data_IF_709120156922
#
_entry.id   IF_709120156922
#
_cell.length_a   1.000
_cell.length_b   1.000
_cell.length_c   1.000
_cell.angle_alpha   90.00
_cell.angle_beta   90.00
_cell.angle_gamma   90.00
#
_symmetry.space_group_name_H-M   'P 1'
#
loop_
_entity.id
_entity.type
_entity.pdbx_description
1 polymer ?
#
# COMPACT_ATOMS: atom_id res chain seq x y z
N UNK A 1 4.18 -56.76 -78.49
CA UNK A 1 3.48 -56.65 -77.44
C UNK A 1 4.63 -56.67 -76.12
N UNK A 2 5.79 -56.92 -76.21
CA UNK A 2 6.66 -56.65 -75.49
C UNK A 2 7.20 -55.22 -74.54
N UNK A 3 7.45 -53.86 -75.58
CA UNK A 3 7.59 -52.82 -75.80
C UNK A 3 6.06 -51.93 -75.22
N UNK A 4 4.91 -52.44 -74.97
CA UNK A 4 3.30 -51.93 -74.12
C UNK A 4 3.64 -52.35 -72.56
N UNK A 5 4.51 -53.97 -72.59
CA UNK A 5 4.40 -54.00 -70.92
C UNK A 5 5.54 -53.31 -70.38
N UNK A 6 6.62 -53.36 -71.04
CA UNK A 6 7.63 -52.25 -70.26
C UNK A 6 7.05 -50.84 -70.21
N UNK A 7 6.15 -50.26 -70.94
CA UNK A 7 5.66 -48.72 -70.35
C UNK A 7 4.77 -48.95 -69.46
N UNK A 8 3.92 -49.55 -69.69
CA UNK A 8 2.71 -50.32 -68.09
C UNK A 8 3.74 -50.35 -66.69
N UNK A 9 4.96 -51.25 -66.48
CA UNK A 9 5.71 -51.37 -65.67
C UNK A 9 6.14 -50.01 -65.00
N UNK A 10 6.78 -49.47 -66.25
CA UNK A 10 7.25 -47.83 -65.79
C UNK A 10 6.61 -47.01 -65.41
N UNK A 11 5.42 -46.88 -65.84
CA UNK A 11 4.23 -46.52 -65.83
C UNK A 11 3.27 -46.53 -64.02
N UNK A 12 3.93 -47.68 -63.80
CA UNK A 12 2.97 -48.23 -62.44
C UNK A 12 4.72 -47.88 -61.48
N UNK A 13 5.42 -48.13 -61.41
CA UNK A 13 6.28 -48.03 -60.59
C UNK A 13 6.68 -46.58 -60.06
N UNK A 14 6.46 -45.88 -61.44
CA UNK A 14 6.40 -44.08 -61.37
C UNK A 14 5.51 -43.75 -60.04
N UNK A 15 3.95 -44.29 -60.57
CA UNK A 15 2.68 -43.95 -59.34
C UNK A 15 3.35 -44.00 -57.97
N UNK A 16 3.32 -45.98 -57.62
CA UNK A 16 4.08 -45.71 -56.75
C UNK A 16 4.99 -45.24 -55.73
N UNK A 17 6.31 -44.44 -56.24
CA UNK A 17 7.02 -44.14 -56.26
C UNK A 17 7.01 -42.59 -55.71
N UNK A 18 5.97 -41.91 -57.04
CA UNK A 18 5.09 -40.59 -56.43
C UNK A 18 4.29 -40.71 -55.09
N UNK A 19 3.51 -41.93 -55.36
CA UNK A 19 2.92 -41.57 -53.61
C UNK A 19 3.90 -42.40 -52.37
N UNK A 20 4.89 -42.87 -52.53
CA UNK A 20 5.74 -42.65 -51.51
C UNK A 20 6.02 -41.18 -51.09
N UNK A 21 6.36 -40.19 -52.10
CA UNK A 21 7.20 -39.06 -51.75
C UNK A 21 6.44 -38.12 -51.69
N UNK A 22 5.11 -37.86 -51.75
CA UNK A 22 4.00 -37.46 -51.45
C UNK A 22 3.57 -37.85 -50.41
N UNK A 23 3.54 -38.75 -49.41
CA UNK A 23 3.59 -39.47 -47.90
C UNK A 23 4.27 -38.64 -47.25
N UNK A 24 5.74 -39.16 -47.44
CA UNK A 24 6.63 -38.78 -46.83
C UNK A 24 6.91 -37.14 -47.03
N UNK A 25 6.87 -36.57 -47.95
CA UNK A 25 6.70 -34.42 -48.22
C UNK A 25 5.62 -33.97 -46.60
N UNK A 26 4.48 -34.81 -46.61
CA UNK A 26 3.05 -34.74 -46.07
C UNK A 26 3.49 -35.09 -43.98
N UNK A 27 4.33 -35.86 -44.39
CA UNK A 27 4.91 -36.56 -42.80
C UNK A 27 6.11 -36.05 -42.63
N UNK A 28 6.92 -35.12 -43.15
CA UNK A 28 7.55 -34.35 -43.06
C UNK A 28 7.10 -32.97 -42.17
N UNK A 29 6.34 -32.48 -43.53
CA UNK A 29 6.03 -30.84 -42.96
C UNK A 29 4.97 -30.99 -41.88
N UNK A 30 4.16 -32.54 -41.59
CA UNK A 30 3.51 -32.59 -40.71
C UNK A 30 4.28 -32.25 -38.89
N UNK A 31 5.57 -33.22 -39.15
CA UNK A 31 6.33 -33.27 -37.78
C UNK A 31 6.66 -31.80 -37.78
N UNK A 32 7.09 -30.89 -38.88
CA UNK A 32 7.94 -29.59 -38.60
C UNK A 32 6.97 -28.65 -38.14
N UNK A 33 5.21 -28.98 -38.45
CA UNK A 33 4.47 -28.45 -37.95
C UNK A 33 4.01 -28.41 -36.59
N UNK A 34 4.47 -29.24 -36.15
CA UNK A 34 3.69 -30.11 -34.85
C UNK A 34 5.16 -29.80 -33.51
N UNK A 35 6.08 -29.32 -34.19
CA UNK A 35 8.00 -28.93 -33.40
C UNK A 35 7.70 -27.97 -33.51
N UNK A 36 7.39 -26.82 -34.43
CA UNK A 36 7.05 -25.19 -34.47
C UNK A 36 5.92 -24.98 -32.72
N UNK A 37 4.60 -25.43 -33.15
CA UNK A 37 3.85 -25.19 -32.16
C UNK A 37 4.52 -26.00 -30.98
N UNK A 38 5.24 -27.14 -30.52
CA UNK A 38 5.23 -27.51 -29.18
C UNK A 38 6.34 -25.94 -29.11
N UNK A 39 7.60 -25.85 -29.56
CA UNK A 39 7.89 -24.54 -29.18
C UNK A 39 7.17 -23.31 -28.84
N UNK A 40 6.07 -22.91 -29.70
CA UNK A 40 5.10 -22.03 -29.24
C UNK A 40 4.37 -22.23 -28.08
N UNK A 41 3.84 -23.25 -27.30
CA UNK A 41 3.73 -24.04 -26.78
C UNK A 41 4.30 -23.34 -24.92
N UNK A 42 5.70 -24.17 -25.56
CA UNK A 42 7.11 -24.08 -24.32
C UNK A 42 6.37 -22.47 -23.75
N UNK A 43 6.89 -21.58 -25.07
CA UNK A 43 7.20 -20.06 -24.74
C UNK A 43 5.89 -19.52 -24.82
N UNK A 44 4.61 -19.52 -24.57
CA UNK A 44 3.40 -19.57 -23.94
C UNK A 44 2.98 -19.55 -22.58
N UNK A 45 3.97 -20.87 -22.28
CA UNK A 45 3.42 -21.37 -20.90
C UNK A 45 4.62 -20.57 -20.27
N UNK A 46 6.17 -20.26 -20.75
CA UNK A 46 7.27 -19.66 -20.00
C UNK A 46 6.44 -18.65 -19.82
N UNK A 47 5.87 -17.66 -20.24
CA UNK A 47 5.14 -16.10 -20.61
C UNK A 47 4.17 -16.08 -19.42
N UNK A 48 3.29 -17.02 -19.45
CA UNK A 48 2.24 -17.35 -17.91
C UNK A 48 2.67 -17.34 -17.28
N UNK A 49 3.56 -18.65 -17.03
CA UNK A 49 4.37 -18.36 -15.65
C UNK A 49 5.37 -17.22 -15.37
N UNK A 50 5.86 -16.43 -15.73
CA UNK A 50 6.65 -15.16 -15.55
C UNK A 50 5.13 -14.26 -15.41
N UNK A 51 4.30 -14.30 -15.85
CA UNK A 51 3.14 -13.60 -15.60
C UNK A 51 2.60 -13.50 -14.37
N UNK A 52 2.25 -14.57 -14.12
CA UNK A 52 1.64 -15.18 -12.82
C UNK A 52 2.90 -15.34 -11.52
N UNK A 53 3.61 -15.37 -11.59
CA UNK A 53 5.33 -14.88 -10.84
C UNK A 53 4.90 -13.53 -10.33
N UNK A 54 5.07 -12.61 -11.54
CA UNK A 54 5.23 -10.89 -11.37
C UNK A 54 3.39 -10.75 -10.36
N UNK A 55 2.43 -11.26 -11.19
CA UNK A 55 1.03 -10.60 -10.39
C UNK A 55 1.04 -11.52 -8.96
N UNK A 56 1.78 -12.54 -8.53
CA UNK A 56 2.13 -13.07 -7.21
C UNK A 56 2.67 -12.35 -6.59
N UNK A 57 3.87 -11.92 -6.89
CA UNK A 57 4.77 -10.99 -6.47
C UNK A 57 4.30 -9.92 -5.95
N UNK A 58 3.60 -8.81 -6.51
CA UNK A 58 3.09 -8.17 -6.70
C UNK A 58 1.71 -8.41 -5.28
N UNK A 59 1.27 -9.14 -5.62
CA UNK A 59 0.26 -9.36 -4.15
C UNK A 59 0.39 -9.66 -2.90
N UNK A 60 1.63 -10.46 -3.10
CA UNK A 60 2.73 -10.93 -1.87
C UNK A 60 3.31 -9.20 -0.85
N UNK A 61 3.57 -8.24 -2.18
CA UNK A 61 3.91 -6.66 -1.86
C UNK A 61 3.08 -6.21 -0.87
N UNK A 62 1.55 -5.98 -1.66
CA UNK A 62 0.24 -5.36 -1.45
C UNK A 62 -0.19 -5.46 0.03
N UNK A 63 0.21 -6.94 -0.01
CA UNK A 63 -0.75 -8.04 1.49
C UNK A 63 0.46 -7.57 2.55
N UNK A 64 2.03 -7.44 2.46
CA UNK A 64 2.61 -7.07 3.16
C UNK A 64 2.53 -6.00 4.21
N UNK A 65 2.38 -4.70 2.52
CA UNK A 65 1.87 -3.43 2.99
C UNK A 65 1.08 -3.17 3.79
N UNK A 66 0.05 -3.53 3.47
CA UNK A 66 -1.31 -3.79 4.29
C UNK A 66 -1.31 -4.37 5.63
N UNK A 67 -0.49 -5.62 5.95
CA UNK A 67 -0.29 -6.25 7.21
C UNK A 67 0.52 -5.54 7.84
N UNK A 68 1.83 -4.75 7.60
CA UNK A 68 2.29 -3.30 8.41
C UNK A 68 1.66 -2.24 8.87
N UNK A 69 0.52 -1.98 7.65
CA UNK A 69 -0.34 -0.56 8.02
C UNK A 69 -1.47 -1.11 9.46
N UNK A 70 -1.96 -2.26 9.16
CA UNK A 70 -2.65 -2.77 10.31
C UNK A 70 -1.88 -2.93 11.56
N UNK A 71 -0.89 -3.84 11.36
CA UNK A 71 0.04 -3.72 12.68
C UNK A 71 0.72 -2.36 13.30
N UNK A 72 1.11 -1.74 12.11
CA UNK A 72 1.17 0.06 13.17
C UNK A 72 -0.11 0.38 13.95
N UNK A 73 -1.58 0.59 13.04
CA UNK A 73 -2.32 1.12 12.99
C UNK A 73 -2.62 0.30 14.65
N UNK A 74 -2.58 -0.90 14.78
CA UNK A 74 -2.64 -1.73 16.07
C UNK A 74 -2.07 -0.80 17.51
N UNK A 75 -0.98 -1.29 17.11
CA UNK A 75 0.18 -0.52 18.21
C UNK A 75 -0.42 1.07 18.74
N UNK A 76 -0.59 1.89 17.71
CA UNK A 76 -1.19 3.44 17.91
C UNK A 76 -2.67 3.23 18.51
N UNK A 77 -3.06 2.09 18.49
CA UNK A 77 -4.65 1.94 19.13
C UNK A 77 -4.22 1.70 20.65
N UNK A 78 -3.52 0.62 20.87
CA UNK A 78 -2.97 0.17 21.86
C UNK A 78 -2.65 0.87 22.98
N UNK A 79 -1.66 1.90 22.51
CA UNK A 79 -0.85 2.90 22.97
C UNK A 79 -1.92 4.42 23.39
N UNK A 80 -3.06 4.47 22.12
CA UNK A 80 -4.42 5.07 22.20
C UNK A 80 -5.09 4.76 23.95
N UNK A 81 -5.42 3.68 23.73
CA UNK A 81 -5.70 3.03 24.99
C UNK A 81 -5.44 3.30 26.10
N UNK A 82 -4.15 2.69 26.32
CA UNK A 82 -3.56 2.81 27.66
C UNK A 82 -3.15 4.67 28.04
N UNK A 83 -2.71 5.43 26.92
CA UNK A 83 -2.98 6.74 27.08
C UNK A 83 -4.41 7.44 28.28
N UNK A 84 -5.42 7.04 27.33
CA UNK A 84 -6.50 7.52 27.69
C UNK A 84 -6.81 6.67 29.31
N UNK A 85 -6.58 5.32 29.60
CA UNK A 85 -6.91 5.03 30.51
C UNK A 85 -6.03 5.70 31.67
N UNK A 86 -4.73 6.01 31.53
CA UNK A 86 -3.60 6.76 32.63
C UNK A 86 -4.07 7.97 33.18
N UNK A 87 -4.61 8.93 32.09
CA UNK A 87 -5.12 10.16 32.18
C UNK A 87 -6.24 10.86 32.49
N UNK A 88 -7.21 10.23 31.99
CA UNK A 88 -8.53 10.72 31.62
C UNK A 88 -9.00 11.53 30.75
N UNK A 89 -9.76 12.38 30.76
CA UNK A 89 -10.25 13.17 29.37
C UNK A 89 -10.39 14.75 30.01
N UNK A 90 -9.39 15.29 29.76
CA UNK A 90 -9.77 17.16 30.46
C UNK A 90 -10.97 17.72 30.28
N UNK A 91 -11.28 18.49 30.77
CA UNK A 91 -12.83 19.09 31.44
C UNK A 91 -13.60 19.79 29.89
N UNK A 92 -12.57 20.25 29.01
CA UNK A 92 -13.43 20.84 27.92
C UNK A 92 -13.21 19.67 26.72
N UNK A 93 -12.96 18.35 26.76
CA UNK A 93 -12.63 17.65 26.01
C UNK A 93 -14.17 17.48 25.10
N UNK A 94 -15.33 17.23 26.23
CA UNK A 94 -16.29 17.15 25.96
C UNK A 94 -16.74 18.18 25.04
N UNK A 95 -16.98 19.68 25.01
CA UNK A 95 -16.98 20.81 24.19
C UNK A 95 -16.86 20.54 22.89
N UNK A 96 -15.67 20.23 22.88
CA UNK A 96 -14.64 20.13 21.65
C UNK A 96 -14.90 18.89 20.70
N UNK A 97 -15.42 17.62 21.16
CA UNK A 97 -15.83 16.67 20.65
C UNK A 97 -14.46 16.06 20.52
N UNK A 98 -13.69 15.91 21.86
CA UNK A 98 -11.87 15.81 21.46
C UNK A 98 -11.71 14.22 21.47
N UNK A 99 -11.10 14.00 20.78
CA UNK A 99 -10.10 12.33 21.12
C UNK A 99 -9.14 12.11 21.41
N UNK A 100 -8.75 11.57 22.35
CA UNK A 100 -7.46 11.27 23.15
C UNK A 100 -6.72 10.82 22.37
N UNK A 101 -6.91 10.17 20.99
CA UNK A 101 -6.50 9.38 19.81
C UNK A 101 -5.21 11.14 19.45
N UNK A 102 -5.39 12.24 19.38
CA UNK A 102 -5.10 13.24 18.51
C UNK A 102 -4.82 14.21 19.57
N UNK A 103 -3.86 15.21 19.19
CA UNK A 103 -3.16 16.44 19.90
C UNK A 103 -4.23 17.28 19.68
N UNK A 104 -4.18 18.24 20.92
CA UNK A 104 -5.20 19.62 20.40
C UNK A 104 -4.37 20.84 20.66
N UNK A 105 -4.62 22.07 19.48
CA UNK A 105 -3.38 23.20 20.20
C UNK A 105 -4.63 24.01 20.02
N UNK A 106 -4.70 24.58 21.04
CA UNK A 106 -5.19 25.91 21.35
C UNK A 106 -4.40 26.92 20.96
N UNK A 107 -5.05 27.89 19.81
CA UNK A 107 -4.13 28.30 19.03
C UNK A 107 -3.98 29.72 19.47
N UNK A 108 -5.12 30.13 20.29
CA UNK A 108 -5.16 31.63 21.24
C UNK A 108 -3.95 31.35 22.59
N UNK A 109 -3.57 30.37 22.52
CA UNK A 109 -2.73 30.41 23.85
C UNK A 109 -1.05 29.51 23.94
N UNK A 110 -0.73 29.43 22.27
CA UNK A 110 0.36 29.09 21.68
C UNK A 110 0.36 27.61 22.55
N UNK A 111 -0.38 26.88 23.00
CA UNK A 111 -0.79 25.78 23.74
C UNK A 111 -0.96 24.12 23.11
N UNK A 112 -0.55 23.39 23.07
CA UNK A 112 -0.68 21.57 22.71
C UNK A 112 -1.74 20.99 24.20
N UNK A 113 -2.41 20.89 23.88
CA UNK A 113 -2.40 19.00 24.70
C UNK A 113 -2.04 17.93 24.11
N UNK A 114 -1.54 17.23 25.11
CA UNK A 114 -0.44 16.06 24.38
C UNK A 114 -1.28 15.07 25.26
N UNK A 115 -2.15 13.99 25.12
CA UNK A 115 -2.68 13.06 25.89
C UNK A 115 -1.50 12.11 25.73
N UNK A 116 -0.87 11.44 25.09
CA UNK A 116 0.23 10.44 25.61
C UNK A 116 0.97 11.27 27.13
N UNK A 117 1.37 12.14 27.03
CA UNK A 117 2.15 12.83 28.29
C UNK A 117 1.08 12.85 29.64
N UNK A 118 -0.21 13.05 28.99
CA UNK A 118 -1.65 13.55 29.83
C UNK A 118 -1.40 15.03 30.23
N UNK A 119 -1.06 15.83 29.58
CA UNK A 119 -0.71 17.45 30.23
C UNK A 119 -0.79 18.59 29.04
N UNK A 120 -0.55 19.89 29.21
CA UNK A 120 -0.10 20.79 28.45
C UNK A 120 1.01 20.75 28.38
N UNK A 121 1.35 21.37 26.81
CA UNK A 121 2.76 21.53 26.23
C UNK A 121 2.79 23.39 25.45
N UNK A 122 3.20 24.14 26.17
CA UNK A 122 3.63 25.55 26.08
C UNK A 122 4.36 26.43 25.88
N UNK A 123 4.21 27.13 24.97
CA UNK A 123 5.35 28.27 24.46
C UNK A 123 5.62 29.27 25.40
N UNK A 124 6.77 29.31 26.50
CA UNK A 124 7.49 30.35 27.57
C UNK A 124 9.00 30.82 27.32
N UNK A 125 8.65 32.03 26.73
CA UNK A 125 10.03 32.95 26.39
C UNK A 125 10.76 32.30 25.07
N UNK A 126 10.01 31.73 23.97
CA UNK A 126 10.22 30.79 23.29
C UNK A 126 10.94 29.15 23.60
N UNK A 127 10.79 28.93 24.72
CA UNK A 127 10.71 27.56 25.29
C UNK A 127 9.92 26.81 25.20
N UNK A 128 9.46 25.52 24.58
CA UNK A 128 8.52 24.38 24.80
C UNK A 128 8.84 24.12 26.74
N UNK A 129 7.75 24.07 27.47
CA UNK A 129 7.36 23.99 28.55
C UNK A 129 6.24 22.42 28.85
N UNK A 130 6.49 21.62 29.36
CA UNK A 130 5.21 20.68 29.76
C UNK A 130 4.64 20.89 31.23
N UNK A 131 3.27 20.84 31.37
CA UNK A 131 2.84 20.65 32.73
C UNK A 131 1.57 19.89 32.74
N UNK A 132 1.31 18.82 33.54
CA UNK A 132 0.22 18.04 34.04
C UNK A 132 -0.85 18.35 34.29
N UNK A 133 -1.12 20.07 34.59
CA UNK A 133 -1.98 20.83 35.05
C UNK A 133 -1.93 21.77 33.88
N UNK A 134 -3.23 22.54 34.17
CA UNK A 134 -3.43 23.43 33.34
C UNK A 134 -2.83 25.18 33.81
N UNK A 135 -1.92 25.08 32.05
CA UNK A 135 -0.88 26.51 32.57
C UNK A 135 -1.62 27.41 33.49
N UNK A 136 -1.13 28.21 34.74
CA UNK A 136 -1.33 29.47 34.99
C UNK A 136 -2.24 30.42 34.29
N UNK A 137 -1.70 30.82 33.34
CA UNK A 137 -2.17 31.99 32.13
C UNK A 137 -3.59 31.30 31.56
N UNK A 138 -4.10 30.08 31.55
CA UNK A 138 -5.31 29.68 30.91
C UNK A 138 -6.29 29.02 31.72
N UNK A 139 -5.94 29.09 33.07
CA UNK A 139 -7.07 28.89 34.62
C UNK A 139 -8.09 29.60 34.75
N UNK A 140 -8.38 30.63 33.84
CA UNK A 140 -9.32 31.95 34.16
C UNK A 140 -10.24 31.81 32.61
N UNK A 141 -9.68 30.56 31.48
CA UNK A 141 -9.99 30.86 30.51
C UNK A 141 -11.51 29.93 30.40
N UNK A 142 -12.25 30.32 29.39
CA UNK A 142 -13.03 29.51 29.74
C UNK A 142 -13.14 28.41 28.05
N UNK A 143 -12.30 27.58 28.42
CA UNK A 143 -11.43 26.22 27.49
C UNK A 143 -12.55 25.44 26.53
N UNK A 144 -13.92 25.63 27.46
CA UNK A 144 -15.00 24.82 26.13
C UNK A 144 -15.01 25.36 25.07
N UNK A 145 -14.94 27.21 25.14
CA UNK A 145 -14.97 27.71 24.06
C UNK A 145 -14.23 28.40 23.66
N UNK A 146 -12.40 28.03 23.61
CA UNK A 146 -11.46 28.61 23.36
C UNK A 146 -11.46 28.02 21.79
N UNK A 147 -10.40 28.60 21.46
CA UNK A 147 -9.91 28.20 19.42
C UNK A 147 -9.14 26.71 19.34
N UNK A 148 -10.27 26.05 19.33
CA UNK A 148 -8.53 24.82 19.78
C UNK A 148 -8.71 23.90 17.76
N UNK A 149 -7.87 23.47 17.44
CA UNK A 149 -7.44 22.57 16.56
C UNK A 149 -6.97 21.28 17.08
N UNK A 150 -7.78 20.31 16.14
CA UNK A 150 -7.15 18.83 16.65
C UNK A 150 -6.58 18.22 15.60
N UNK A 151 -5.39 18.01 16.21
CA UNK A 151 -4.08 17.97 15.46
C UNK A 151 -3.86 16.19 15.04
N UNK A 152 -4.31 15.72 13.65
CA UNK A 152 -4.48 14.21 12.93
C UNK A 152 -3.43 13.58 12.56
N UNK A 153 -2.38 14.94 12.21
CA UNK A 153 -1.64 14.20 11.78
C UNK A 153 -0.40 13.62 12.51
N UNK A 154 -0.27 14.55 13.50
CA UNK A 154 1.02 14.12 14.55
C UNK A 154 0.42 12.80 15.07
N UNK A 155 1.16 11.82 14.84
CA UNK A 155 1.14 10.42 15.75
C UNK A 155 1.21 10.82 17.26
N UNK A 156 0.39 10.02 18.21
CA UNK A 156 -0.02 10.65 19.47
C UNK A 156 1.55 10.12 20.25
N UNK A 157 2.39 9.34 19.87
CA UNK A 157 3.68 9.21 20.36
C UNK A 157 4.96 10.03 19.94
N UNK A 158 4.62 11.22 19.44
CA UNK A 158 5.53 11.99 19.51
C UNK A 158 5.25 13.06 19.70
N UNK A 159 5.93 14.44 19.98
CA UNK A 159 5.40 15.12 21.16
C UNK A 159 5.57 16.62 19.93
N UNK A 160 3.88 17.30 20.05
CA UNK A 160 3.34 17.70 19.14
C UNK A 160 4.55 19.36 19.07
N UNK A 161 4.96 19.48 20.12
CA UNK A 161 5.78 20.94 20.03
C UNK A 161 6.89 20.74 18.62
N UNK A 162 7.40 19.54 18.16
CA UNK A 162 8.07 19.27 17.24
C UNK A 162 7.74 19.82 16.07
N UNK A 163 6.51 19.86 15.54
CA UNK A 163 5.21 20.43 14.23
C UNK A 163 5.09 21.75 14.64
N UNK A 164 5.13 22.76 15.29
CA UNK A 164 4.35 24.11 15.99
C UNK A 164 4.47 24.86 14.86
N UNK A 165 5.56 24.77 13.73
CA UNK A 165 5.56 25.81 13.13
C UNK A 165 4.33 25.24 11.77
N UNK A 166 4.21 23.93 11.79
CA UNK A 166 2.72 23.55 10.31
C UNK A 166 1.03 23.83 10.90
N UNK A 167 1.77 24.68 11.79
CA UNK A 167 0.63 25.03 12.54
C UNK A 167 0.15 26.46 13.09
N UNK A 168 1.49 27.11 13.15
CA UNK A 168 0.86 28.58 13.50
C UNK A 168 0.92 29.43 12.05
N UNK A 169 1.87 28.73 10.78
CA UNK A 169 1.52 29.34 9.27
C UNK A 169 -0.06 29.60 8.58
N UNK A 170 -0.83 27.96 9.13
CA UNK A 170 -2.46 28.40 8.88
C UNK A 170 -2.92 29.47 9.47
N UNK A 171 -2.40 30.17 10.48
CA UNK A 171 -3.42 30.57 11.80
C UNK A 171 -3.37 32.51 10.72
N UNK A 172 -2.19 32.94 10.08
CA UNK A 172 -2.06 34.14 9.30
C UNK A 172 -2.83 34.05 8.23
N UNK A 173 -3.23 32.83 7.40
CA UNK A 173 -3.78 33.22 5.84
C UNK A 173 -5.20 32.79 5.61
N UNK A 174 -6.15 33.62 6.99
CA UNK A 174 -7.43 33.16 6.30
C UNK A 174 -8.09 34.74 6.72
#
# INVERSE_FOLDING_TARGET
>A
MKKAVFITIAATTLLIAGRAEVKAQRYEKDNKYWEHRREADKKRDEYYRERDKKRAEYARERRKKQEEYYRESSKRHKEYLKARHKHGLPGWARAHRYEARYHAYFRDYSTFYDPYRGGYVFLDGGNWRFSAEIPSFMINVDLGRANILIVKDVPISRHPEDFYHDYDEDYWND
#
